data_IF_709234364030
#
_entry.id   IF_709234364030
#
_cell.length_a   1.000
_cell.length_b   1.000
_cell.length_c   1.000
_cell.angle_alpha   90.00
_cell.angle_beta   90.00
_cell.angle_gamma   90.00
#
_symmetry.space_group_name_H-M   'P 1'
#
loop_
_entity.id
_entity.type
_entity.pdbx_description
1 polymer ?
#
# COMPACT_ATOMS: atom_id res chain seq x y z
N UNK A 1 10.83 -13.58 0.71
CA UNK A 1 11.12 -12.83 1.56
C UNK A 1 11.24 -11.49 0.88
N UNK A 2 10.36 -10.56 0.93
CA UNK A 2 10.57 -9.67 0.59
C UNK A 2 11.55 -8.55 1.55
N UNK A 3 12.51 -8.08 0.74
CA UNK A 3 14.31 -7.68 1.12
C UNK A 3 13.79 -5.96 1.64
N UNK A 4 13.27 -5.45 0.22
CA UNK A 4 12.85 -3.76 0.44
C UNK A 4 11.80 -3.60 0.76
N UNK A 5 11.28 -2.58 1.16
CA UNK A 5 10.10 -1.66 0.82
C UNK A 5 10.20 -0.44 0.75
N UNK A 6 9.01 0.48 0.47
CA UNK A 6 9.11 2.00 0.38
C UNK A 6 8.45 2.30 1.54
N UNK A 7 9.23 3.33 2.07
CA UNK A 7 8.70 4.07 3.62
C UNK A 7 8.23 5.55 3.16
N UNK A 8 7.73 6.39 4.28
CA UNK A 8 7.80 7.43 3.92
C UNK A 8 8.25 8.26 5.40
N UNK A 9 8.28 9.45 5.06
CA UNK A 9 8.99 10.31 6.34
C UNK A 9 8.94 12.04 6.31
N UNK A 10 8.42 13.19 6.93
CA UNK A 10 7.90 14.25 6.97
C UNK A 10 9.36 14.63 7.37
N UNK A 11 9.71 15.26 6.59
CA UNK A 11 11.17 16.55 6.74
C UNK A 11 11.08 17.95 7.56
N UNK A 12 11.56 17.98 8.06
CA UNK A 12 11.80 19.34 8.95
C UNK A 12 11.60 20.74 8.49
N UNK A 13 11.24 20.87 6.65
CA UNK A 13 9.98 21.92 6.13
C UNK A 13 8.69 21.41 5.41
N UNK A 14 8.28 20.39 6.30
CA UNK A 14 7.16 19.52 6.06
C UNK A 14 6.75 19.05 4.73
N UNK A 15 7.92 18.83 4.25
CA UNK A 15 7.48 17.92 2.27
C UNK A 15 7.32 16.17 3.07
N UNK A 16 6.05 15.54 2.79
CA UNK A 16 6.39 14.60 3.03
C UNK A 16 7.27 13.43 1.97
N UNK A 17 8.17 13.16 2.38
CA UNK A 17 9.56 12.33 1.58
C UNK A 17 9.28 10.74 1.35
N UNK A 18 9.38 9.80 0.28
CA UNK A 18 9.71 9.16 0.35
C UNK A 18 10.97 8.40 0.07
N UNK A 19 11.18 6.95 0.66
CA UNK A 19 12.65 6.09 0.68
C UNK A 19 12.61 4.64 0.77
N UNK A 20 13.57 4.01 -0.13
CA UNK A 20 13.59 2.93 -0.03
C UNK A 20 14.72 1.90 0.92
N UNK A 21 14.23 1.27 1.76
CA UNK A 21 15.50 0.56 2.42
C UNK A 21 14.81 -0.88 2.69
N UNK A 22 15.78 -1.29 3.28
CA UNK A 22 15.33 -2.88 3.63
C UNK A 22 14.22 -2.75 4.77
N UNK A 23 13.85 -3.58 4.83
CA UNK A 23 12.84 -4.42 6.20
C UNK A 23 12.82 -4.44 7.16
N UNK A 24 14.60 -5.16 7.25
CA UNK A 24 15.40 -5.56 8.16
C UNK A 24 15.96 -4.11 9.27
N UNK A 25 16.06 -3.10 8.25
CA UNK A 25 16.54 -1.78 8.93
C UNK A 25 15.78 -1.20 9.46
N UNK A 26 14.53 -1.24 9.40
CA UNK A 26 13.30 -0.57 9.45
C UNK A 26 12.00 -1.51 9.96
N UNK A 27 12.68 -2.35 10.83
CA UNK A 27 11.87 -2.88 12.06
C UNK A 27 10.67 -2.61 12.80
N UNK A 28 10.19 -1.36 13.11
CA UNK A 28 9.73 -0.68 13.56
C UNK A 28 8.64 0.15 12.80
N UNK A 29 8.80 0.08 11.61
CA UNK A 29 8.13 0.80 10.62
C UNK A 29 7.34 0.04 9.46
N UNK A 30 6.02 -0.39 9.39
CA UNK A 30 5.56 -0.76 8.34
C UNK A 30 5.59 -0.44 7.24
N UNK A 31 5.98 -0.91 6.17
CA UNK A 31 6.46 -0.38 4.54
C UNK A 31 4.96 -0.08 3.72
N UNK A 32 4.88 0.94 3.07
CA UNK A 32 3.73 1.62 2.48
C UNK A 32 3.44 0.22 1.57
N UNK A 33 4.62 -0.37 0.50
CA UNK A 33 4.50 -1.45 -0.34
C UNK A 33 6.29 -2.27 -0.27
N UNK A 34 6.19 -3.34 -0.46
CA UNK A 34 7.46 -4.46 -0.16
C UNK A 34 7.32 -5.07 -1.94
N UNK A 35 8.91 -5.47 -1.66
CA UNK A 35 9.73 -5.77 -3.19
C UNK A 35 10.48 -6.72 -2.76
N UNK A 36 11.13 -8.31 -3.54
CA UNK A 36 11.75 -8.80 -3.78
C UNK A 36 13.26 -8.60 -4.09
N UNK A 37 13.43 -6.86 -4.60
CA UNK A 37 14.90 -6.68 -4.43
C UNK A 37 14.67 -5.14 -5.49
N UNK A 38 15.97 -4.58 -4.88
CA UNK A 38 15.79 -3.34 -4.79
C UNK A 38 15.65 -2.46 -6.21
N UNK A 39 15.85 -3.27 -7.12
CA UNK A 39 15.63 -2.43 -8.65
C UNK A 39 14.06 -2.42 -9.02
N UNK A 40 13.24 -2.96 -8.54
CA UNK A 40 12.15 -3.55 -8.40
C UNK A 40 10.94 -2.61 -7.80
N UNK A 41 11.82 -2.15 -6.35
CA UNK A 41 11.15 -0.98 -5.92
C UNK A 41 11.49 0.50 -6.31
N UNK A 42 12.94 0.70 -6.63
CA UNK A 42 12.98 2.11 -7.65
C UNK A 42 11.84 2.48 -9.11
N UNK A 43 12.30 0.77 -9.58
CA UNK A 43 11.21 0.90 -11.09
C UNK A 43 10.24 1.22 -10.18
N UNK A 44 9.64 0.83 -9.20
CA UNK A 44 8.26 1.69 -8.59
C UNK A 44 7.72 2.81 -8.45
N UNK A 45 8.95 3.26 -7.64
CA UNK A 45 8.71 4.94 -7.25
C UNK A 45 9.10 5.66 -8.36
N UNK A 46 10.00 5.33 -9.47
CA UNK A 46 10.10 6.17 -10.55
C UNK A 46 8.70 6.34 -11.27
N UNK A 47 7.74 5.26 -11.43
CA UNK A 47 6.65 5.74 -11.94
C UNK A 47 5.46 6.25 -11.44
N UNK A 48 5.22 6.20 -9.72
CA UNK A 48 5.06 7.20 -9.23
C UNK A 48 5.21 9.00 -9.35
N UNK A 49 6.58 8.32 -9.47
CA UNK A 49 7.14 9.96 -9.09
C UNK A 49 6.67 10.57 -10.49
N UNK A 50 7.16 10.25 -11.78
CA UNK A 50 6.46 10.43 -13.26
C UNK A 50 4.86 10.85 -13.20
N UNK A 51 4.01 9.78 -12.61
CA UNK A 51 2.91 9.52 -12.25
C UNK A 51 2.51 11.08 -11.66
N UNK A 52 2.50 11.23 -10.60
CA UNK A 52 1.96 12.14 -9.36
C UNK A 52 3.03 13.57 -9.68
N UNK A 53 4.06 13.40 -10.36
CA UNK A 53 5.12 14.82 -10.35
C UNK A 53 5.43 15.23 -9.47
N UNK A 54 5.99 13.97 -8.91
CA UNK A 54 6.76 14.52 -7.56
C UNK A 54 8.65 14.46 -7.78
N UNK A 55 9.20 15.16 -6.63
CA UNK A 55 10.33 15.58 -6.79
C UNK A 55 11.21 14.21 -6.85
N UNK A 56 12.02 13.77 -7.53
CA UNK A 56 12.98 12.87 -7.27
C UNK A 56 14.05 12.69 -6.21
N UNK A 57 14.35 14.08 -5.84
CA UNK A 57 14.98 14.32 -4.72
C UNK A 57 14.73 13.84 -3.35
N UNK A 58 13.21 14.70 -3.14
CA UNK A 58 12.69 13.82 -2.18
C UNK A 58 11.90 12.73 -1.73
N UNK A 59 11.57 12.09 -2.93
CA UNK A 59 11.05 10.47 -3.31
C UNK A 59 12.76 9.45 -3.48
N UNK A 60 14.00 10.00 -2.91
CA UNK A 60 15.25 8.79 -3.22
C UNK A 60 15.90 8.46 -4.29
N UNK A 61 15.15 9.23 -5.28
CA UNK A 61 15.14 8.21 -6.77
C UNK A 61 15.98 8.71 -7.46
N UNK A 62 16.43 9.98 -6.71
CA UNK A 62 17.75 10.71 -7.49
C UNK A 62 18.94 11.53 -6.30
N UNK A 63 20.01 11.56 -5.97
CA UNK A 63 21.23 11.76 -5.48
C UNK A 63 21.83 13.10 -6.01
N UNK A 64 21.45 13.96 -5.38
CA UNK A 64 22.49 15.70 -5.90
C UNK A 64 21.97 16.49 -5.03
N UNK A 65 23.29 17.28 -4.89
CA UNK A 65 23.25 18.84 -4.16
C UNK A 65 22.30 19.95 -4.78
N UNK A 66 22.18 19.77 -6.05
CA UNK A 66 21.46 20.72 -6.27
C UNK A 66 20.01 20.58 -6.62
N UNK A 67 19.39 20.91 -7.69
CA UNK A 67 18.13 20.30 -7.83
C UNK A 67 18.05 19.38 -8.79
N UNK A 68 16.55 18.54 -8.31
CA UNK A 68 16.97 17.18 -8.94
C UNK A 68 16.31 17.73 -10.68
N UNK A 69 16.82 16.34 -11.25
CA UNK A 69 17.06 16.40 -12.71
C UNK A 69 15.59 16.73 -13.41
N UNK A 70 14.38 16.16 -12.52
CA UNK A 70 13.05 16.60 -13.07
C UNK A 70 12.76 18.28 -13.25
N UNK A 71 13.69 18.72 -12.34
CA UNK A 71 13.36 20.13 -12.36
C UNK A 71 13.95 20.99 -13.05
N UNK A 72 14.94 20.08 -13.79
CA UNK A 72 15.62 21.29 -14.86
C UNK A 72 14.97 20.91 -16.23
N UNK A 73 14.50 19.66 -16.27
CA UNK A 73 13.43 19.57 -17.76
C UNK A 73 12.29 20.07 -17.78
N UNK A 74 11.73 20.30 -16.31
CA UNK A 74 10.23 21.26 -16.16
C UNK A 74 8.97 19.64 -15.47
N UNK A 75 9.73 18.86 -15.39
CA UNK A 75 8.71 17.77 -15.03
C UNK A 75 8.90 17.86 -13.22
N UNK A 76 9.25 18.73 -12.38
CA UNK A 76 9.08 18.90 -11.09
C UNK A 76 9.06 20.33 -11.05
N UNK A 77 7.81 20.54 -9.88
CA UNK A 77 7.76 22.16 -9.70
C UNK A 77 8.83 22.72 -8.61
N UNK A 78 9.93 21.86 -8.15
CA UNK A 78 10.96 22.68 -7.29
C UNK A 78 10.63 22.35 -6.38
N UNK A 79 9.85 21.12 -5.66
CA UNK A 79 9.71 21.12 -4.04
C UNK A 79 11.41 21.07 -3.16
N UNK A 80 12.05 20.32 -3.86
CA UNK A 80 13.90 20.07 -3.39
C UNK A 80 14.65 21.54 -3.23
N UNK A 81 13.93 22.47 -4.34
CA UNK A 81 14.21 23.68 -4.24
C UNK A 81 13.77 24.76 -3.45
N UNK A 82 12.80 24.53 -2.98
CA UNK A 82 11.87 25.25 -1.89
C UNK A 82 11.02 26.32 -3.24
N UNK A 83 11.24 26.58 -4.49
CA UNK A 83 10.02 27.11 -5.63
C UNK A 83 8.50 26.44 -5.32
N UNK A 84 8.78 25.12 -4.91
CA UNK A 84 7.02 24.39 -4.95
C UNK A 84 7.00 24.69 -3.16
N UNK A 85 5.91 25.28 -2.61
CA UNK A 85 5.50 24.95 -1.24
C UNK A 85 5.38 23.59 -0.67
N UNK A 86 5.12 23.19 0.50
CA UNK A 86 5.36 21.83 1.05
C UNK A 86 4.05 21.35 1.09
N UNK A 87 2.75 22.29 1.17
CA UNK A 87 1.17 22.30 0.98
C UNK A 87 0.98 21.83 -0.47
N UNK A 88 1.38 22.26 -1.24
CA UNK A 88 1.12 21.97 -2.95
C UNK A 88 1.73 20.55 -3.16
N UNK A 89 2.79 20.23 -3.00
CA UNK A 89 3.64 18.64 -3.07
C UNK A 89 2.89 17.95 -2.41
N UNK A 90 2.37 18.36 -1.18
CA UNK A 90 2.08 17.12 -0.53
C UNK A 90 0.61 16.65 -0.94
N UNK A 91 -0.23 17.79 -1.42
CA UNK A 91 -1.01 16.83 -2.52
C UNK A 91 -0.72 16.06 -3.36
N UNK A 92 0.05 15.85 -4.11
CA UNK A 92 0.27 15.34 -4.80
C UNK A 92 1.13 14.04 -4.29
N UNK A 93 1.84 14.08 -3.17
CA UNK A 93 2.56 12.92 -2.06
C UNK A 93 1.23 12.35 -1.16
N UNK A 94 0.45 12.80 -1.24
CA UNK A 94 -0.47 12.10 -0.46
C UNK A 94 -1.36 10.86 -1.40
N UNK A 95 -1.50 11.51 -2.62
CA UNK A 95 -2.51 10.89 -3.85
C UNK A 95 -1.30 9.35 -4.07
N UNK A 96 -0.23 9.76 -4.17
CA UNK A 96 0.73 8.72 -4.67
C UNK A 96 1.22 7.60 -3.39
N UNK A 97 0.98 8.03 -1.89
CA UNK A 97 0.57 7.32 -0.97
C UNK A 97 -0.03 6.16 -0.80
N UNK A 98 -1.64 7.07 -1.48
CA UNK A 98 -2.89 6.37 -1.46
C UNK A 98 -2.68 5.36 -2.72
N UNK A 99 -2.37 5.32 -3.69
CA UNK A 99 -1.60 4.56 -4.74
C UNK A 99 -0.54 3.87 -4.25
N UNK A 100 -0.07 4.00 -3.59
CA UNK A 100 0.86 2.65 -2.73
C UNK A 100 0.46 1.50 -1.65
N UNK A 101 -0.27 2.16 -0.69
CA UNK A 101 -1.28 1.80 0.17
C UNK A 101 -2.35 0.99 -0.30
N UNK A 102 -3.08 -0.03 0.03
CA UNK A 102 -4.10 -1.15 -0.92
C UNK A 102 -5.21 -0.53 0.18
N UNK A 103 -5.11 0.71 0.38
CA UNK A 103 -5.91 1.84 1.35
C UNK A 103 -7.48 1.79 0.62
N UNK A 104 -8.17 1.86 1.78
CA UNK A 104 -9.86 2.15 1.23
C UNK A 104 -10.45 0.78 0.55
N UNK A 105 -9.55 -0.24 0.91
CA UNK A 105 -10.42 -1.46 0.11
C UNK A 105 -10.36 -2.42 1.10
N UNK A 106 -11.27 -2.36 1.77
CA UNK A 106 -11.96 -3.53 2.84
C UNK A 106 -12.49 -5.36 1.71
N UNK A 107 -11.90 -6.34 1.73
CA UNK A 107 -12.45 -6.49 0.65
C UNK A 107 -11.62 -8.45 1.43
N UNK A 108 -12.96 -9.45 1.00
CA UNK A 108 -12.44 -10.35 1.29
C UNK A 108 -11.95 -11.01 0.02
N UNK A 109 -10.79 -12.35 -0.11
CA UNK A 109 -10.71 -13.46 -1.22
C UNK A 109 -11.28 -14.69 -0.52
N UNK A 110 -11.98 -15.15 -1.59
CA UNK A 110 -12.65 -16.69 -1.11
C UNK A 110 -12.06 -17.52 -2.90
N UNK A 111 -11.41 -18.15 -2.31
CA UNK A 111 -10.79 -19.04 -3.39
C UNK A 111 -10.70 -20.87 -2.65
N UNK A 112 -12.08 -21.20 -2.73
CA UNK A 112 -12.33 -22.54 -2.71
C UNK A 112 -13.52 -22.89 -3.27
N UNK A 113 -13.86 -24.15 -3.16
CA UNK A 113 -15.15 -24.72 -3.82
C UNK A 113 -15.62 -25.47 -2.20
N UNK A 114 -16.90 -24.90 -2.07
CA UNK A 114 -17.49 -25.09 -0.44
C UNK A 114 -17.19 -26.69 -0.42
N UNK A 115 -16.77 -26.48 0.61
CA UNK A 115 -16.30 -27.85 1.63
C UNK A 115 -17.20 -28.13 2.87
N UNK A 116 -17.76 -28.98 2.84
CA UNK A 116 -18.53 -29.21 4.22
C UNK A 116 -19.84 -27.92 4.41
N UNK A 117 -20.77 -27.61 3.86
CA UNK A 117 -21.17 -26.37 3.47
C UNK A 117 -20.88 -25.01 3.99
N UNK A 118 -19.33 -24.71 3.96
CA UNK A 118 -18.19 -23.78 3.86
C UNK A 118 -17.53 -23.48 3.03
N UNK A 119 -16.77 -22.51 2.91
CA UNK A 119 -16.39 -21.49 1.56
C UNK A 119 -15.27 -20.51 2.81
N UNK A 120 -13.87 -21.29 2.59
CA UNK A 120 -12.72 -20.50 2.73
C UNK A 120 -12.77 -18.81 2.66
N UNK A 121 -12.33 -17.88 3.29
CA UNK A 121 -11.97 -16.75 3.01
C UNK A 121 -11.25 -15.65 3.59
N UNK A 122 -10.59 -14.79 3.23
CA UNK A 122 -9.30 -14.62 3.61
C UNK A 122 -9.71 -12.97 4.29
N UNK A 123 -9.94 -12.49 5.17
CA UNK A 123 -10.05 -11.33 5.15
C UNK A 123 -8.66 -10.09 5.04
N UNK A 124 -9.39 -9.00 4.13
CA UNK A 124 -8.21 -7.73 4.06
C UNK A 124 -9.21 -6.31 4.90
N UNK A 125 -8.69 -5.51 5.47
CA UNK A 125 -9.43 -4.44 6.21
C UNK A 125 -8.17 -3.42 5.70
N UNK A 126 -8.95 -2.32 5.10
CA UNK A 126 -8.14 -1.15 5.07
C UNK A 126 -6.56 -1.36 4.69
N UNK A 127 -6.35 -2.82 3.52
CA UNK A 127 -4.93 -3.04 3.18
C UNK A 127 -4.27 -3.55 4.36
N UNK A 128 -4.88 -3.93 5.38
CA UNK A 128 -3.98 -4.96 6.34
C UNK A 128 -4.73 -6.47 6.17
N UNK A 129 -4.01 -7.31 5.99
CA UNK A 129 -4.52 -8.82 6.81
C UNK A 129 -4.70 -8.97 7.61
N UNK A 130 -6.02 -9.17 8.02
CA UNK A 130 -6.79 -9.53 9.23
C UNK A 130 -7.42 -11.02 9.72
N UNK A 131 -7.19 -12.10 9.02
CA UNK A 131 -7.33 -13.74 9.32
C UNK A 131 -7.93 -14.33 8.19
N UNK A 132 -7.90 -15.48 8.76
CA UNK A 132 -8.81 -16.64 7.60
C UNK A 132 -9.97 -16.47 8.44
N UNK A 133 -10.79 -17.52 8.00
CA UNK A 133 -12.07 -17.94 8.09
C UNK A 133 -12.91 -18.87 7.21
N UNK A 134 -14.07 -19.18 7.98
CA UNK A 134 -15.08 -20.33 7.13
C UNK A 134 -16.48 -19.48 6.77
N UNK A 135 -16.92 -19.10 5.70
CA UNK A 135 -18.56 -18.42 5.19
C UNK A 135 -18.65 -19.89 5.02
N UNK A 136 -20.51 -19.99 5.77
CA UNK A 136 -21.12 -20.67 6.05
C UNK A 136 -21.98 -20.64 4.42
N UNK A 137 -22.28 -21.33 3.54
CA UNK A 137 -22.85 -21.23 1.97
C UNK A 137 -24.01 -19.63 2.08
N UNK A 138 -24.94 -19.95 3.01
CA UNK A 138 -26.12 -19.67 2.84
C UNK A 138 -25.89 -18.33 4.14
N UNK A 139 -24.64 -18.21 4.17
CA UNK A 139 -24.57 -16.84 5.20
C UNK A 139 -24.36 -15.64 3.98
N UNK A 140 -25.40 -14.43 4.47
CA UNK A 140 -25.29 -13.52 3.89
C UNK A 140 -24.52 -12.42 4.24
N UNK A 141 -23.31 -11.90 3.70
CA UNK A 141 -22.17 -10.80 4.01
C UNK A 141 -22.89 -8.97 3.50
N UNK A 142 -23.28 -8.47 4.63
CA UNK A 142 -23.55 -7.24 3.99
C UNK A 142 -22.51 -6.45 4.52
N UNK A 143 -21.51 -6.31 5.47
CA UNK A 143 -20.60 -5.63 5.85
C UNK A 143 -19.49 -6.18 6.13
N UNK A 144 -18.09 -5.56 7.00
CA UNK A 144 -16.78 -6.55 7.12
C UNK A 144 -17.13 -6.86 8.60
N UNK A 145 -17.77 -6.70 8.94
CA UNK A 145 -18.26 -6.91 10.40
C UNK A 145 -18.85 -8.72 10.58
N UNK A 146 -19.42 -8.69 9.47
CA UNK A 146 -19.98 -10.12 9.18
C UNK A 146 -18.86 -11.34 9.12
N UNK A 147 -18.07 -10.42 8.44
CA UNK A 147 -16.32 -11.58 8.35
C UNK A 147 -15.57 -11.61 9.62
N UNK A 148 -15.74 -10.73 10.62
CA UNK A 148 -14.74 -10.97 11.63
C UNK A 148 -15.60 -11.91 12.36
N UNK A 149 -17.03 -12.12 12.41
CA UNK A 149 -17.99 -13.16 13.23
C UNK A 149 -17.42 -14.64 12.74
N UNK A 150 -16.72 -15.34 11.50
CA UNK A 150 -16.87 -15.77 11.05
C UNK A 150 -14.80 -16.12 11.02
N UNK A 151 -14.18 -15.54 11.09
CA UNK A 151 -12.75 -16.18 11.58
C UNK A 151 -12.17 -16.52 12.72
N UNK A 152 -11.97 -17.85 11.81
CA UNK A 152 -11.71 -18.95 12.61
C UNK A 152 -9.89 -18.67 13.68
N UNK A 153 -9.24 -17.60 13.07
CA UNK A 153 -8.16 -16.98 13.17
C UNK A 153 -7.33 -15.68 13.08
N UNK A 154 -7.46 -14.98 14.06
CA UNK A 154 -7.19 -13.43 14.00
C UNK A 154 -6.12 -13.32 14.39
N UNK A 155 -5.34 -12.85 13.25
CA UNK A 155 -3.69 -12.42 13.42
C UNK A 155 -3.20 -10.88 13.33
N UNK A 156 -3.04 -10.34 14.29
CA UNK A 156 -2.30 -9.41 14.39
C UNK A 156 -1.09 -9.53 13.59
N UNK A 157 -0.68 -8.79 12.19
CA UNK A 157 0.59 -8.05 11.80
C UNK A 157 1.63 -9.43 11.67
N UNK A 158 1.00 -10.42 10.35
CA UNK A 158 2.07 -11.19 9.89
C UNK A 158 2.92 -10.41 8.60
N UNK A 159 4.04 -9.69 8.44
CA UNK A 159 4.79 -9.46 7.69
C UNK A 159 4.94 -9.44 6.83
N UNK A 160 4.81 -11.39 6.06
CA UNK A 160 4.80 -11.51 4.89
C UNK A 160 3.70 -12.13 4.45
N UNK A 161 2.36 -11.86 5.02
CA UNK A 161 1.26 -12.25 4.36
C UNK A 161 0.64 -11.55 3.35
N UNK A 162 0.85 -9.87 3.30
CA UNK A 162 0.77 -8.78 2.66
C UNK A 162 1.49 -9.55 1.11
N UNK A 163 2.64 -9.79 1.67
CA UNK A 163 3.44 -10.52 0.12
C UNK A 163 2.86 -11.70 -0.46
N UNK A 164 2.77 -12.78 0.77
CA UNK A 164 1.67 -13.71 0.28
C UNK A 164 0.25 -13.70 -1.13
N UNK A 165 -0.49 -12.84 -0.16
CA UNK A 165 -1.76 -11.85 -0.67
C UNK A 165 -1.64 -11.10 -2.07
N UNK A 166 -0.54 -10.18 -1.77
CA UNK A 166 -0.46 -9.14 -3.60
C UNK A 166 0.13 -10.59 -4.79
N UNK A 167 1.13 -11.44 -4.28
CA UNK A 167 1.52 -12.87 -4.98
C UNK A 167 0.16 -13.19 -5.34
N UNK A 168 -0.76 -13.52 -4.33
CA UNK A 168 -1.56 -14.55 -4.95
C UNK A 168 -2.75 -13.38 -6.13
N UNK A 169 -2.96 -12.73 -5.58
CA UNK A 169 -3.85 -11.61 -6.23
C UNK A 169 -3.26 -11.48 -7.67
N UNK A 170 -2.41 -11.48 -8.33
CA UNK A 170 -1.74 -11.35 -9.49
C UNK A 170 -1.50 -12.61 -9.97
N UNK A 171 -1.52 -13.67 -10.04
CA UNK A 171 -1.36 -14.87 -10.31
C UNK A 171 -2.41 -15.69 -10.30
N UNK A 172 -3.62 -15.78 -9.80
CA UNK A 172 -4.41 -16.99 -9.28
C UNK A 172 -5.92 -16.25 -9.85
N UNK A 173 -6.81 -17.31 -10.10
CA UNK A 173 -8.41 -16.63 -10.23
C UNK A 173 -8.98 -16.66 -9.37
N UNK A 174 -9.45 -15.57 -8.12
CA UNK A 174 -10.22 -15.75 -7.14
C UNK A 174 -11.45 -14.65 -7.15
N UNK A 175 -12.45 -15.15 -6.18
CA UNK A 175 -13.56 -14.34 -6.10
C UNK A 175 -12.72 -13.37 -5.13
N UNK A 176 -13.64 -11.85 -5.21
CA UNK A 176 -13.10 -10.49 -4.49
C UNK A 176 -14.42 -10.12 -4.57
N UNK A 177 -14.60 -10.04 -2.91
CA UNK A 177 -15.77 -9.55 -2.75
C UNK A 177 -15.32 -8.16 -1.83
N UNK A 178 -15.49 -6.75 -2.49
CA UNK A 178 -15.28 -5.50 -2.11
C UNK A 178 -16.47 -4.79 -1.12
N UNK A 179 -15.92 -4.31 0.13
CA UNK A 179 -17.27 -3.50 0.97
C UNK A 179 -17.09 -2.15 0.36
N UNK A 180 -17.76 -1.38 0.35
CA UNK A 180 -17.79 -0.23 0.00
C UNK A 180 -17.53 0.68 1.44
N UNK A 181 -17.00 1.13 1.61
CA UNK A 181 -16.91 2.25 2.80
C UNK A 181 -18.18 2.92 2.62
N UNK A 182 -19.19 2.96 3.64
CA UNK A 182 -19.94 4.08 4.03
C UNK A 182 -19.27 5.10 4.38
N UNK A 183 -18.85 6.34 3.64
CA UNK A 183 -18.71 7.87 4.39
C UNK A 183 -19.78 7.95 5.45
N UNK A 184 -19.13 7.88 7.11
CA UNK A 184 -20.08 8.15 7.78
C UNK A 184 -19.88 9.88 8.05
N UNK A 185 -20.48 10.58 7.06
CA UNK A 185 -20.40 11.95 6.82
C UNK A 185 -21.05 12.54 9.04
N UNK A 186 -20.09 12.86 9.54
CA UNK A 186 -20.13 13.37 10.96
C UNK A 186 -19.52 14.49 11.15
#
# INVERSE_FOLDING_TARGET
MSRYGIFDKEDKNGYLNFYIATTLSEKSITPLRTFSDKNSAIGYMERLVKRHILCQKLCGTYVTEGPCFHHQIKKCNGACVGTESSESYNKRAMEALSDMQMKHESFFISDGFPSNGNTPFVLIENGSYKGYGLLPIDSVVSGIEDCYTYLEKSYFDDKDANAIIQSFMKHKRFRLVRFQEIESNL
#
